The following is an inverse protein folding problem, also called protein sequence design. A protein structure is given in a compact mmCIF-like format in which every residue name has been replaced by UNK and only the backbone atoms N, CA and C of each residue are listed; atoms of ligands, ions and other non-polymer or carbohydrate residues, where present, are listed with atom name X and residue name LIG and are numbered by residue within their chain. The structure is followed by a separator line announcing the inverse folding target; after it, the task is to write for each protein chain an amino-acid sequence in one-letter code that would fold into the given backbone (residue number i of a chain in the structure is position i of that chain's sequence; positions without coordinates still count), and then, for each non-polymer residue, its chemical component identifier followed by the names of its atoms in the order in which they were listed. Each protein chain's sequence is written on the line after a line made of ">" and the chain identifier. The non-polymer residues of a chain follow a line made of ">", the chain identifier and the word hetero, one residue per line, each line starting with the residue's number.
data_IF_653339466382
#
_entry.id   IF_653339466382
#
_cell.length_a   1.000
_cell.length_b   1.000
_cell.length_c   1.000
_cell.angle_alpha   90.00
_cell.angle_beta   90.00
_cell.angle_gamma   90.00
#
_symmetry.space_group_name_H-M   'P 1'
#
loop_
_entity.id
_entity.type
_entity.pdbx_description
1 polymer ?
#
# COMPACT_ATOMS: atom_id res chain seq x y z
N UNK A 1 -13.32 20.55 -3.26
CA UNK A 1 -14.20 19.03 -2.62
C UNK A 1 -13.99 19.45 -0.97
N UNK A 2 -14.92 18.98 -0.35
CA UNK A 2 -14.89 18.71 1.14
C UNK A 2 -16.65 18.13 1.40
N UNK A 3 -15.98 16.73 1.72
CA UNK A 3 -17.35 16.07 2.07
C UNK A 3 -17.04 15.10 2.88
N UNK A 4 -18.41 14.97 3.97
CA UNK A 4 -18.52 14.22 5.15
C UNK A 4 -18.20 12.70 4.79
N UNK A 5 -17.20 12.09 5.42
CA UNK A 5 -16.53 10.58 5.30
C UNK A 5 -16.92 10.04 7.31
N UNK A 6 -17.45 9.02 7.01
CA UNK A 6 -16.97 8.15 8.33
C UNK A 6 -15.70 6.94 8.07
N UNK A 7 -15.68 6.53 9.59
CA UNK A 7 -14.35 5.71 9.80
C UNK A 7 -15.14 4.55 10.82
N UNK A 8 -15.31 3.36 9.80
CA UNK A 8 -15.64 2.29 10.91
C UNK A 8 -15.11 1.10 10.81
N UNK A 9 -14.67 0.07 11.82
CA UNK A 9 -14.77 -0.94 12.10
C UNK A 9 -15.83 -1.57 13.07
N UNK A 10 -15.13 -3.29 13.27
CA UNK A 10 -15.62 -3.95 14.06
C UNK A 10 -16.35 -3.29 15.62
N UNK A 11 -15.99 -2.25 16.03
CA UNK A 11 -16.72 -1.08 16.69
C UNK A 11 -18.22 -0.47 16.71
N UNK A 12 -18.69 -0.58 15.57
CA UNK A 12 -19.53 -0.11 14.38
C UNK A 12 -20.48 -1.12 14.52
N UNK A 13 -19.86 -2.33 14.90
CA UNK A 13 -20.83 -3.88 14.58
C UNK A 13 -22.39 -3.30 14.88
N UNK A 14 -23.07 -3.81 14.37
CA UNK A 14 -24.96 -3.42 13.88
C UNK A 14 -25.15 -1.96 14.22
N UNK A 15 -24.53 -1.13 13.47
CA UNK A 15 -24.81 -0.07 12.62
C UNK A 15 -26.05 0.11 11.77
N UNK A 16 -27.00 1.17 11.68
CA UNK A 16 -28.18 1.19 10.66
C UNK A 16 -27.19 1.75 9.55
N UNK A 17 -26.96 0.71 8.07
CA UNK A 17 -26.05 1.20 6.96
C UNK A 17 -27.42 2.40 6.53
N UNK A 18 -28.35 2.38 6.67
CA UNK A 18 -29.38 2.80 6.02
C UNK A 18 -29.09 4.88 6.56
N UNK A 19 -28.73 4.73 8.09
CA UNK A 19 -28.65 5.80 8.06
C UNK A 19 -27.21 6.42 7.93
N UNK A 20 -26.05 5.98 7.71
CA UNK A 20 -24.85 6.22 6.48
C UNK A 20 -24.82 6.55 5.73
N UNK A 21 -25.66 5.25 4.85
CA UNK A 21 -25.97 5.99 3.43
C UNK A 21 -26.44 7.04 3.40
N UNK A 22 -27.84 7.77 3.89
CA UNK A 22 -28.34 8.77 3.90
C UNK A 22 -27.40 9.96 4.85
N UNK A 23 -26.06 9.74 5.14
CA UNK A 23 -25.57 11.28 5.16
C UNK A 23 -24.12 11.42 4.81
N UNK A 24 -23.50 9.97 4.15
CA UNK A 24 -22.53 10.48 3.34
C UNK A 24 -22.63 9.72 2.37
N UNK A 25 -21.17 9.71 1.33
CA UNK A 25 -21.34 9.27 0.33
C UNK A 25 -19.98 8.36 0.38
N UNK A 26 -19.33 8.55 1.43
CA UNK A 26 -17.77 8.11 1.45
C UNK A 26 -17.20 7.29 2.97
N UNK A 27 -16.85 5.96 2.93
CA UNK A 27 -16.60 5.32 3.99
C UNK A 27 -15.18 4.59 3.97
N UNK A 28 -14.57 4.91 5.47
CA UNK A 28 -13.13 4.35 4.95
C UNK A 28 -13.59 2.68 5.86
N UNK A 29 -13.27 1.74 5.92
CA UNK A 29 -13.38 0.49 6.09
C UNK A 29 -12.53 -0.34 7.23
N UNK A 30 -12.02 -0.47 8.85
CA UNK A 30 -10.80 -1.56 9.17
C UNK A 30 -10.98 -2.93 8.42
N UNK A 31 -10.05 -3.30 7.57
CA UNK A 31 -9.69 -4.08 6.69
C UNK A 31 -9.08 -5.45 8.80
N UNK A 32 -8.40 -4.83 9.14
CA UNK A 32 -7.60 -5.74 9.88
C UNK A 32 -6.70 -4.77 10.65
N UNK A 33 -5.85 -5.49 11.69
CA UNK A 33 -4.55 -5.15 12.66
C UNK A 33 -4.03 -6.33 12.78
N UNK A 34 -2.09 -5.97 12.66
CA UNK A 34 -1.48 -7.03 13.02
C UNK A 34 -1.50 -8.47 11.28
N UNK A 35 -1.74 -9.37 12.09
CA UNK A 35 -2.07 -10.57 11.14
C UNK A 35 -3.50 -11.20 11.25
N UNK A 36 -4.48 -10.20 11.66
CA UNK A 36 -5.93 -10.51 12.21
C UNK A 36 -6.72 -9.64 11.09
N UNK A 37 -7.87 -10.16 10.24
CA UNK A 37 -9.06 -9.52 10.20
C UNK A 37 -10.35 -8.94 10.66
N UNK A 38 -10.17 -7.49 10.41
CA UNK A 38 -11.46 -7.18 10.97
C UNK A 38 -12.72 -8.27 11.19
N UNK A 39 -13.63 -8.50 12.07
CA UNK A 39 -14.39 -8.96 11.95
C UNK A 39 -15.92 -8.92 11.31
N UNK A 40 -16.03 -7.49 11.34
CA UNK A 40 -16.91 -6.56 10.80
C UNK A 40 -16.83 -6.40 9.18
N UNK A 41 -15.33 -6.58 8.66
CA UNK A 41 -15.38 -5.82 7.34
C UNK A 41 -15.87 -6.50 6.07
N UNK A 42 -16.53 -7.71 6.11
CA UNK A 42 -17.31 -8.13 5.06
C UNK A 42 -19.07 -7.52 4.72
N UNK A 43 -19.04 -8.19 6.52
CA UNK A 43 -20.75 -7.19 6.74
C UNK A 43 -20.50 -5.96 6.33
N UNK A 44 -19.74 -4.56 6.94
CA UNK A 44 -19.25 -3.19 6.36
C UNK A 44 -19.44 -3.23 4.82
N UNK A 45 -18.42 -3.84 4.22
CA UNK A 45 -18.56 -3.75 3.27
C UNK A 45 -19.27 -4.06 1.85
N UNK A 46 -20.20 -4.78 2.39
CA UNK A 46 -21.21 -5.78 1.48
C UNK A 46 -22.55 -4.38 1.71
N UNK A 47 -22.73 -4.24 3.01
CA UNK A 47 -23.67 -3.20 3.18
C UNK A 47 -23.74 -1.77 3.00
N UNK A 48 -22.46 -1.26 2.43
CA UNK A 48 -21.86 -0.10 1.71
C UNK A 48 -21.41 0.14 0.22
N UNK A 49 -21.83 -1.01 0.09
CA UNK A 49 -21.55 -0.84 -1.36
C UNK A 49 -22.49 0.18 -2.29
N UNK A 50 -21.78 0.60 -3.23
CA UNK A 50 -22.54 1.74 -3.90
C UNK A 50 -22.15 3.32 -3.25
N UNK A 51 -21.45 3.37 -1.95
CA UNK A 51 -20.97 4.58 -1.36
C UNK A 51 -19.08 4.50 -1.93
N UNK A 52 -18.71 5.11 -1.86
CA UNK A 52 -17.53 5.09 -2.16
C UNK A 52 -16.27 5.05 -1.16
N UNK A 53 -15.52 3.77 -1.46
CA UNK A 53 -14.95 2.65 0.12
C UNK A 53 -13.46 3.16 -0.04
N UNK A 54 -12.84 3.62 0.97
CA UNK A 54 -11.66 2.97 1.42
C UNK A 54 -11.00 2.10 2.53
N UNK A 55 -9.91 1.23 2.52
CA UNK A 55 -10.12 0.50 3.31
C UNK A 55 -8.63 1.05 4.26
N UNK A 56 -8.44 0.33 5.50
CA UNK A 56 -7.29 0.49 6.54
C UNK A 56 -6.90 -1.07 7.17
N UNK A 57 -5.51 -0.33 7.57
CA UNK A 57 -4.81 -1.73 8.22
C UNK A 57 -3.79 -0.99 9.58
N UNK A 58 -4.45 -1.59 10.52
CA UNK A 58 -3.74 -0.51 11.93
C UNK A 58 -2.88 -1.25 12.27
N UNK A 59 -1.40 -0.82 12.40
CA UNK A 59 -0.01 -1.81 11.96
C UNK A 59 0.35 -1.32 14.03
N UNK A 60 1.20 -2.69 14.26
CA UNK A 60 1.79 -3.29 15.20
C UNK A 60 2.78 -3.62 14.84
N UNK A 61 3.41 -3.24 13.98
CA UNK A 61 4.69 -3.52 12.91
C UNK A 61 6.15 -2.65 13.51
N UNK A 62 6.63 -3.33 14.07
CA UNK A 62 8.20 -2.77 14.93
C UNK A 62 9.03 -2.37 13.87
N UNK A 63 9.18 -2.88 12.99
CA UNK A 63 10.20 -3.26 11.63
C UNK A 63 9.53 -3.26 10.35
N UNK A 64 10.76 -2.81 9.79
CA UNK A 64 9.96 -2.90 7.97
C UNK A 64 9.20 -4.26 7.62
N UNK A 65 10.14 -5.55 8.13
CA UNK A 65 9.60 -6.78 7.84
C UNK A 65 8.28 -6.97 8.57
N UNK A 66 8.06 -6.76 9.66
CA UNK A 66 6.66 -6.82 9.91
C UNK A 66 5.92 -6.21 9.03
N UNK A 67 6.23 -4.79 8.73
CA UNK A 67 4.91 -4.10 7.88
C UNK A 67 4.85 -4.63 6.73
N UNK A 68 5.88 -5.53 5.92
CA UNK A 68 5.74 -6.00 4.87
C UNK A 68 4.67 -7.05 4.34
N UNK A 69 4.62 -8.01 6.42
CA UNK A 69 3.69 -9.05 6.47
C UNK A 69 2.62 -8.69 6.40
N UNK A 70 2.32 -7.42 7.44
CA UNK A 70 1.20 -7.14 7.58
C UNK A 70 0.19 -6.16 6.17
N UNK A 71 1.47 -5.72 5.14
CA UNK A 71 0.64 -5.26 4.46
C UNK A 71 0.15 -6.11 3.09
N UNK A 72 1.19 -7.71 2.83
CA UNK A 72 0.49 -8.71 2.24
C UNK A 72 -0.43 -8.94 3.09
N UNK A 73 -0.70 -9.32 4.35
CA UNK A 73 -2.07 -9.50 4.85
C UNK A 73 -3.30 -8.66 4.33
N UNK A 74 -3.17 -7.67 4.59
CA UNK A 74 -3.84 -6.40 3.97
C UNK A 74 -4.70 -6.61 2.64
N UNK A 75 -3.86 -7.08 1.38
CA UNK A 75 -4.08 -7.01 0.64
C UNK A 75 -5.11 -8.46 -0.13
N UNK A 76 -4.06 -9.46 1.12
CA UNK A 76 -4.85 -10.94 0.85
C UNK A 76 -6.26 -11.15 1.80
N UNK A 77 -6.72 -9.93 2.68
CA UNK A 77 -7.82 -10.05 3.39
C UNK A 77 -8.91 -9.05 2.54
N UNK A 78 -8.39 -7.55 1.70
CA UNK A 78 -9.23 -7.30 0.46
C UNK A 78 -9.58 -8.07 -0.50
N UNK A 79 -9.07 -8.92 -0.88
CA UNK A 79 -8.66 -9.87 -1.93
C UNK A 79 -9.64 -9.10 -3.12
N UNK A 80 -10.68 -9.61 -3.62
CA UNK A 80 -11.66 -8.80 -4.82
C UNK A 80 -11.92 -7.77 -4.29
N UNK A 81 -12.01 -6.83 -3.07
CA UNK A 81 -12.99 -5.86 -2.96
C UNK A 81 -12.89 -4.70 -3.68
N UNK A 82 -13.42 -4.06 -4.15
CA UNK A 82 -13.06 -2.64 -4.81
C UNK A 82 -13.04 -1.58 -3.69
N UNK A 83 -12.25 -0.57 -4.01
CA UNK A 83 -12.11 0.50 -3.56
C UNK A 83 -11.92 1.45 -4.14
N UNK A 84 -12.98 2.86 -3.97
CA UNK A 84 -12.52 4.30 -4.91
C UNK A 84 -11.59 5.35 -4.17
N UNK A 85 -11.32 5.20 -2.65
CA UNK A 85 -10.62 5.74 -2.11
C UNK A 85 -9.05 5.01 -1.68
N UNK A 86 -8.12 5.52 -1.19
CA UNK A 86 -6.78 5.10 -0.66
C UNK A 86 -7.14 3.79 0.00
N UNK A 87 -6.03 2.94 -0.15
CA UNK A 87 -5.59 1.72 0.75
C UNK A 87 -4.66 2.41 2.01
N UNK A 88 -4.90 2.53 3.30
CA UNK A 88 -4.42 3.30 4.28
C UNK A 88 -3.73 2.26 5.40
N UNK A 89 -2.55 2.93 6.03
CA UNK A 89 -1.82 2.43 6.89
C UNK A 89 -1.79 3.41 8.03
N UNK A 90 -2.77 2.68 8.88
CA UNK A 90 -2.93 3.41 10.53
C UNK A 90 -1.82 3.17 11.89
N UNK A 91 -1.04 3.82 11.47
CA UNK A 91 0.31 4.06 12.45
C UNK A 91 0.19 5.10 13.56
N UNK A 92 0.07 4.98 14.81
CA UNK A 92 -0.10 5.70 16.01
C UNK A 92 -0.29 4.88 17.67
N UNK A 93 -0.15 2.98 17.36
CA UNK A 93 -0.32 2.53 18.35
C UNK A 93 0.97 2.78 19.52
N UNK A 94 0.37 2.65 20.57
CA UNK A 94 1.58 3.49 22.19
C UNK A 94 2.75 2.45 22.37
N UNK A 95 2.30 0.86 21.30
CA UNK A 95 3.27 0.17 21.77
C UNK A 95 4.64 0.19 20.65
N UNK A 96 4.66 1.53 19.93
CA UNK A 96 5.59 1.61 18.65
C UNK A 96 6.09 3.00 19.32
N UNK A 97 5.99 3.72 20.58
CA UNK A 97 6.43 4.80 21.04
C UNK A 97 7.75 4.62 20.92
N UNK A 98 8.45 3.85 21.48
CA UNK A 98 10.10 3.75 21.69
C UNK A 98 10.19 3.20 20.23
N UNK A 99 10.24 3.30 19.38
CA UNK A 99 10.90 3.36 17.79
C UNK A 99 11.24 4.60 17.71
N UNK A 100 12.76 4.26 16.53
CA UNK A 100 12.98 5.28 15.94
C UNK A 100 12.41 6.54 15.26
N UNK A 101 12.24 7.43 14.87
CA UNK A 101 11.73 8.31 13.74
C UNK A 101 12.19 7.54 12.54
N UNK A 102 13.41 6.77 12.30
CA UNK A 102 13.93 6.34 11.12
C UNK A 102 12.99 4.55 11.11
N UNK A 103 13.40 4.28 11.85
CA UNK A 103 11.85 2.96 12.03
C UNK A 103 10.76 3.33 11.48
N UNK A 104 10.09 4.68 12.12
CA UNK A 104 8.41 4.37 11.91
C UNK A 104 8.88 4.46 10.81
N UNK A 105 9.86 5.54 9.89
CA UNK A 105 9.59 6.14 8.64
C UNK A 105 9.28 4.55 7.87
N UNK A 106 10.73 3.87 8.07
CA UNK A 106 10.49 2.67 7.26
C UNK A 106 9.50 1.56 7.08
N UNK A 107 8.99 1.74 8.35
CA UNK A 107 7.69 0.62 8.50
C UNK A 107 6.61 1.15 7.77
N UNK A 108 6.65 2.76 7.30
CA UNK A 108 5.56 3.19 6.21
C UNK A 108 6.05 3.16 4.82
N UNK A 109 7.53 2.85 4.48
CA UNK A 109 7.74 2.90 3.52
C UNK A 109 7.61 1.79 3.10
N UNK A 110 7.81 0.45 3.72
CA UNK A 110 7.86 -0.48 3.67
C UNK A 110 6.28 -1.16 3.53
N UNK A 111 5.51 -0.78 4.24
CA UNK A 111 3.87 -1.04 3.73
C UNK A 111 3.80 -0.48 2.59
N UNK A 112 3.71 0.57 2.02
CA UNK A 112 3.48 1.68 1.11
C UNK A 112 3.83 1.14 -0.24
N UNK A 113 5.26 0.12 -0.24
CA UNK A 113 5.88 -0.49 -1.19
C UNK A 113 4.87 -1.61 -2.03
N UNK A 114 4.76 -2.30 -0.37
CA UNK A 114 3.75 -3.17 -0.70
C UNK A 114 2.15 -3.36 -1.70
N UNK A 115 1.74 -1.76 -1.10
CA UNK A 115 0.20 -1.80 -1.37
C UNK A 115 0.89 -0.91 -2.64
N UNK A 116 1.55 -0.27 -3.19
CA UNK A 116 1.80 0.53 -4.07
C UNK A 116 1.66 -0.21 -5.49
N UNK A 117 3.09 -1.91 -4.97
CA UNK A 117 3.28 -2.70 -6.23
C UNK A 117 1.95 -3.49 -6.11
N UNK A 118 0.86 -3.46 -5.63
CA UNK A 118 -0.06 -4.63 -5.43
C UNK A 118 -1.26 -3.35 -6.36
N UNK A 119 -0.94 -2.47 -6.63
CA UNK A 119 -1.49 -1.35 -7.72
C UNK A 119 -2.54 -0.78 -7.36
N UNK A 120 -2.50 -0.25 -5.99
CA UNK A 120 -3.25 0.71 -5.27
C UNK A 120 -2.77 1.67 -4.60
N UNK A 121 -3.71 3.10 -4.80
CA UNK A 121 -3.35 3.97 -4.34
C UNK A 121 -2.79 3.56 -2.86
N UNK A 122 -1.85 4.24 -2.08
CA UNK A 122 -1.80 4.23 -1.01
C UNK A 122 -1.50 5.69 -0.29
N UNK A 123 -1.84 5.83 1.21
CA UNK A 123 -1.57 7.07 2.02
C UNK A 123 -2.10 6.88 3.55
N UNK A 124 -1.36 7.37 4.10
CA UNK A 124 -0.89 7.37 5.69
C UNK A 124 -1.88 8.18 6.77
N UNK A 125 -2.61 7.07 7.22
CA UNK A 125 -3.22 7.91 9.13
C UNK A 125 -2.63 7.79 9.79
N UNK A 126 -2.37 9.04 10.32
CA UNK A 126 -2.13 9.18 11.58
C UNK A 126 -2.36 10.10 12.57
N UNK A 127 -2.63 10.52 13.67
CA UNK A 127 -2.70 11.86 14.47
C UNK A 127 -1.81 12.80 14.51
N UNK A 128 -1.82 14.29 14.89
CA UNK A 128 -1.11 15.36 14.37
C UNK A 128 0.07 15.12 15.06
N UNK A 129 -0.06 15.12 16.52
CA UNK A 129 1.22 14.78 17.30
C UNK A 129 2.36 13.80 16.92
N UNK A 130 1.90 12.31 16.82
CA UNK A 130 2.84 11.60 15.62
C UNK A 130 3.14 11.93 14.22
N UNK A 131 2.10 12.84 13.58
CA UNK A 131 3.02 13.11 12.40
C UNK A 131 4.16 14.42 12.97
N UNK A 132 4.09 15.43 13.59
CA UNK A 132 4.75 16.29 14.00
C UNK A 132 6.38 16.25 14.84
N UNK A 133 5.69 15.03 15.85
CA UNK A 133 6.91 14.38 16.61
C UNK A 133 7.46 13.04 16.27
N UNK A 134 6.96 12.11 15.49
CA UNK A 134 7.68 10.92 15.72
C UNK A 134 7.54 10.77 14.34
N UNK A 135 6.81 10.65 13.31
CA UNK A 135 7.26 10.82 11.68
C UNK A 135 7.80 11.46 11.07
N UNK A 136 8.82 11.28 10.06
CA UNK A 136 9.64 12.61 9.19
C UNK A 136 8.84 13.13 8.39
N UNK A 137 7.68 13.84 9.07
CA UNK A 137 6.23 14.40 8.08
C UNK A 137 7.16 15.29 6.51
N UNK A 138 7.98 16.09 6.56
CA UNK A 138 8.47 16.48 5.17
C UNK A 138 8.87 15.29 3.93
N UNK A 139 9.55 14.27 4.91
CA UNK A 139 10.52 13.26 3.68
C UNK A 139 8.73 12.67 3.07
N UNK A 140 8.04 11.55 4.02
CA UNK A 140 7.18 10.81 3.84
C UNK A 140 5.97 11.99 3.27
N UNK A 141 5.75 13.16 3.23
CA UNK A 141 4.61 13.95 2.90
C UNK A 141 5.04 14.13 1.37
N UNK A 142 6.72 14.12 0.74
CA UNK A 142 6.41 14.20 -0.55
C UNK A 142 6.09 12.94 -1.53
N UNK A 143 6.01 12.14 -0.87
CA UNK A 143 5.21 10.82 -1.24
C UNK A 143 3.91 10.52 -1.21
N UNK A 144 3.74 10.35 -0.02
CA UNK A 144 2.08 9.89 0.29
C UNK A 144 1.34 11.31 0.80
N UNK A 145 0.27 11.21 0.43
CA UNK A 145 -1.25 11.94 1.26
C UNK A 145 -1.36 11.42 2.42
N UNK A 146 -1.56 12.23 3.13
CA UNK A 146 -2.29 11.97 4.35
C UNK A 146 -3.90 11.74 4.82
N UNK A 147 -4.67 11.00 5.85
CA UNK A 147 -5.27 11.53 6.78
C UNK A 147 -4.75 11.63 8.04
N UNK A 148 -5.00 12.85 8.28
CA UNK A 148 -4.68 13.52 10.24
C UNK A 148 -5.83 13.08 11.11
N UNK A 149 -5.98 12.98 11.87
CA UNK A 149 -7.04 12.91 13.34
C UNK A 149 -6.05 14.50 13.72
N UNK A 150 -6.72 15.30 13.82
CA UNK A 150 -6.67 16.36 14.54
C UNK A 150 -8.16 16.65 14.91
N UNK A 151 -8.69 16.37 16.12
CA UNK A 151 -10.35 16.50 16.45
C UNK A 151 -10.31 17.96 17.28
N UNK A 152 -11.49 18.60 16.84
CA UNK A 152 -11.92 20.11 16.81
C UNK A 152 -12.64 20.54 15.67
N UNK A 153 -12.79 21.81 16.17
CA UNK A 153 -13.76 22.41 14.85
C UNK A 153 -13.23 23.27 13.46
N UNK A 154 -11.25 23.05 13.74
CA UNK A 154 -10.16 23.43 12.79
C UNK A 154 -9.69 22.12 12.08
N UNK A 155 -9.31 22.26 10.77
CA UNK A 155 -8.42 21.49 10.41
C UNK A 155 -6.93 21.81 10.81
N UNK A 156 -5.78 20.85 10.68
CA UNK A 156 -4.76 20.88 10.70
C UNK A 156 -3.88 22.48 10.29
N UNK A 157 -3.43 23.21 10.92
CA UNK A 157 -3.04 24.30 10.29
C UNK A 157 -2.28 24.38 8.72
N UNK A 158 -2.26 25.03 8.14
CA UNK A 158 -1.58 25.16 6.79
C UNK A 158 -0.05 24.88 7.31
N UNK A 159 0.03 25.82 8.08
CA UNK A 159 1.86 26.47 8.87
C UNK A 159 2.30 25.48 9.24
N UNK A 160 1.99 23.63 9.27
CA UNK A 160 1.90 22.30 9.38
C UNK A 160 2.76 21.71 7.60
N UNK A 161 2.48 22.47 6.73
CA UNK A 161 2.74 21.88 5.33
C UNK A 161 1.77 20.90 5.17
N UNK A 162 1.35 20.13 5.67
CA UNK A 162 1.00 18.92 5.51
C UNK A 162 -0.07 18.91 4.23
N UNK A 163 0.75 17.87 3.34
CA UNK A 163 -0.64 17.19 2.26
C UNK A 163 -1.49 16.48 2.52
N UNK A 164 -2.48 16.97 3.48
CA UNK A 164 -3.31 15.99 3.73
C UNK A 164 -4.59 15.73 2.84
N UNK A 165 -5.60 14.72 2.41
CA UNK A 165 -6.30 14.98 1.29
C UNK A 165 -7.56 14.14 3.07
N UNK A 166 -7.34 13.70 4.02
CA UNK A 166 -8.53 13.27 4.34
C UNK A 166 -8.64 14.32 6.21
N UNK A 167 -9.58 15.14 6.45
CA UNK A 167 -8.99 15.01 8.17
C UNK A 167 -10.53 14.62 8.82
N UNK A 168 -9.89 13.36 10.23
CA UNK A 168 -10.47 12.92 11.06
C UNK A 168 -10.73 14.30 11.90
N UNK A 169 -11.92 15.11 12.43
CA UNK A 169 -11.96 15.91 12.92
C UNK A 169 -13.06 15.43 14.44
N UNK A 170 -13.54 14.34 14.32
CA UNK A 170 -14.16 13.58 15.62
C UNK A 170 -14.49 12.09 15.97
N UNK A 171 -14.22 11.67 16.94
CA UNK A 171 -14.79 10.33 17.02
C UNK A 171 -15.38 10.07 17.90
N UNK A 172 -16.56 11.26 17.91
CA UNK A 172 -18.20 11.05 18.46
C UNK A 172 -19.51 11.48 17.63
N UNK A 173 -18.96 11.47 16.27
CA UNK A 173 -20.16 11.55 15.58
C UNK A 173 -21.45 10.51 15.52
N UNK A 174 -22.31 11.47 15.85
CA UNK A 174 -23.73 10.02 16.51
C UNK A 174 -24.33 9.90 14.94
N UNK A 175 -24.56 8.45 14.98
CA UNK A 175 -24.95 7.56 13.76
C UNK A 175 -25.60 6.59 14.47
N UNK A 176 -26.82 6.67 14.67
CA UNK A 176 -28.34 5.49 15.02
C UNK A 176 -27.63 5.01 16.46
N UNK A 177 -27.45 6.49 17.23
CA UNK A 177 -26.96 6.45 18.88
C UNK A 177 -25.90 6.15 19.17
N UNK A 178 -24.86 5.59 18.03
CA UNK A 178 -23.29 5.02 18.34
C UNK A 178 -22.81 5.94 17.93
N UNK A 179 -21.30 6.40 18.57
CA UNK A 179 -20.42 6.80 18.05
C UNK A 179 -19.60 6.33 17.04
N UNK A 180 -19.18 7.49 15.94
CA UNK A 180 -18.68 6.87 14.90
C UNK A 180 -17.32 8.13 14.23
N UNK A 181 -16.40 7.82 13.95
CA UNK A 181 -15.16 8.37 13.75
C UNK A 181 -15.77 9.11 12.03
N UNK A 182 -15.69 10.33 12.36
CA UNK A 182 -15.86 11.27 11.02
C UNK A 182 -15.01 12.02 10.63
N UNK A 183 -15.14 12.51 9.47
CA UNK A 183 -13.83 13.05 8.67
C UNK A 183 -14.52 14.08 7.50
N UNK A 184 -13.78 15.12 6.85
CA UNK A 184 -14.01 15.69 5.80
C UNK A 184 -12.74 15.14 4.64
N UNK A 185 -13.33 14.62 3.77
CA UNK A 185 -12.20 14.69 2.49
C UNK A 185 -12.25 15.67 1.28
N UNK A 186 -11.16 16.11 1.32
CA UNK A 186 -11.13 17.41 0.32
C UNK A 186 -10.70 16.93 -0.95
N UNK A 187 -10.33 15.78 -1.49
CA UNK A 187 -9.54 15.78 -2.68
C UNK A 187 -10.41 14.24 -3.21
N UNK A 188 -10.43 14.46 -4.82
CA UNK A 188 -11.63 14.27 -5.29
C UNK A 188 -10.84 12.23 -5.68
N UNK A 189 -10.79 11.48 -4.71
CA UNK A 189 -9.70 10.54 -4.70
C UNK A 189 -10.66 9.37 -6.37
N UNK A 190 -11.99 9.20 -6.39
CA UNK A 190 -12.59 8.45 -6.97
C UNK A 190 -12.13 8.66 -8.52
N UNK A 191 -11.85 10.00 -9.01
CA UNK A 191 -11.34 10.50 -9.98
C UNK A 191 -10.37 10.16 -10.30
N UNK A 192 -9.04 10.78 -9.29
CA UNK A 192 -7.94 11.02 -9.31
C UNK A 192 -7.15 9.03 -9.14
N UNK A 193 -7.95 8.08 -8.58
CA UNK A 193 -7.41 6.85 -8.56
C UNK A 193 -7.40 6.19 -9.85
N UNK A 194 -9.07 6.61 -10.36
CA UNK A 194 -9.35 5.67 -11.99
C UNK A 194 -8.49 6.40 -12.61
N UNK A 195 -8.44 7.74 -12.66
CA UNK A 195 -7.45 8.30 -13.86
C UNK A 195 -5.76 7.57 -14.29
N UNK A 196 -5.41 7.54 -12.69
CA UNK A 196 -4.18 6.70 -12.77
C UNK A 196 -4.30 5.44 -12.64
N UNK A 197 -5.81 4.61 -13.33
CA UNK A 197 -5.79 3.23 -13.19
C UNK A 197 -5.36 2.94 -12.13
N UNK A 198 -5.35 3.39 -11.06
CA UNK A 198 -5.15 2.38 -9.73
C UNK A 198 -6.32 1.76 -9.30
N UNK A 199 -6.11 1.07 -8.33
CA UNK A 199 -7.24 -0.07 -7.71
C UNK A 199 -8.00 -0.76 -8.25
N UNK A 200 -6.88 -1.44 -9.29
CA UNK A 200 -7.65 -2.17 -10.18
C UNK A 200 -9.16 -1.18 -10.68
N UNK A 201 -9.21 -0.36 -11.09
CA UNK A 201 -10.99 0.58 -11.17
C UNK A 201 -10.43 0.95 -12.44
N UNK A 202 -9.12 0.74 -13.08
CA UNK A 202 -9.23 0.77 -14.40
C UNK A 202 -10.16 0.39 -15.25
N UNK A 203 -11.09 0.52 -16.29
CA UNK A 203 -11.76 0.31 -17.18
C UNK A 203 -11.19 -0.61 -18.68
N UNK A 204 -10.85 -1.99 -18.82
CA UNK A 204 -9.78 -2.68 -19.60
C UNK A 204 -8.61 -2.13 -20.34
N UNK A 205 -7.54 -2.02 -19.10
CA UNK A 205 -6.87 -2.65 -19.45
C UNK A 205 -6.89 -3.90 -19.79
N UNK A 206 -6.77 -4.16 -21.23
CA UNK A 206 -7.13 -5.99 -21.91
C UNK A 206 -6.17 -6.82 -21.24
N UNK A 207 -7.29 -7.39 -20.28
CA UNK A 207 -6.77 -8.60 -19.67
C UNK A 207 -5.47 -9.14 -20.60
N UNK A 208 -4.24 -9.60 -20.74
CA UNK A 208 -3.70 -10.15 -21.35
C UNK A 208 -4.83 -11.56 -21.47
N UNK A 209 -4.81 -11.85 -22.95
CA UNK A 209 -5.73 -12.82 -23.19
C UNK A 209 -5.18 -14.03 -22.67
N UNK A 210 -6.54 -14.55 -21.52
CA UNK A 210 -6.61 -15.79 -21.27
C UNK A 210 -6.38 -16.75 -22.72
N UNK A 211 -5.24 -17.15 -22.42
CA UNK A 211 -4.50 -18.38 -23.11
C UNK A 211 -5.67 -19.48 -23.76
N UNK A 212 -5.98 -18.69 -25.14
CA UNK A 212 -6.60 -19.91 -25.72
C UNK A 212 -6.35 -21.51 -25.63
N UNK A 213 -6.53 -22.68 -25.07
CA UNK A 213 -5.73 -23.57 -25.09
C UNK A 213 -5.46 -24.26 -26.87
N UNK A 214 -4.53 -23.89 -26.98
CA UNK A 214 -3.70 -24.38 -27.91
C UNK A 214 -2.46 -25.33 -27.74
N UNK A 215 -3.10 -26.47 -28.67
CA UNK A 215 -2.65 -27.62 -28.62
C UNK A 215 -0.85 -27.68 -28.50
N UNK A 216 -0.56 -28.49 -27.64
CA UNK A 216 0.49 -28.82 -27.35
C UNK A 216 1.68 -28.68 -28.07
N UNK A 217 2.48 -27.96 -28.36
CA UNK A 217 3.47 -27.84 -29.21
C UNK A 217 4.78 -28.62 -28.26
N UNK A 218 5.62 -29.30 -28.67
CA UNK A 218 7.00 -29.75 -28.43
C UNK A 218 7.47 -28.42 -28.06
N UNK A 219 8.30 -28.74 -27.43
CA UNK A 219 8.92 -27.26 -26.49
C UNK A 219 10.32 -26.98 -27.25
N UNK A 220 10.00 -25.83 -27.72
CA UNK A 220 11.22 -25.46 -28.33
C UNK A 220 11.58 -24.88 -27.62
N UNK A 221 12.94 -24.82 -27.66
CA UNK A 221 14.05 -23.95 -26.93
C UNK A 221 13.70 -22.72 -26.66
N UNK A 222 13.48 -22.10 -25.89
CA UNK A 222 13.41 -20.63 -25.07
C UNK A 222 14.67 -19.61 -25.72
N UNK A 223 14.51 -18.91 -26.55
CA UNK A 223 15.78 -18.47 -26.44
C UNK A 223 16.45 -17.67 -25.43
N UNK A 224 17.62 -18.02 -25.30
CA UNK A 224 18.34 -17.04 -23.96
C UNK A 224 18.34 -16.18 -24.19
N UNK A 225 18.46 -14.83 -23.60
CA UNK A 225 18.82 -13.66 -24.46
C UNK A 225 20.40 -13.55 -24.17
N UNK A 226 20.61 -13.58 -25.53
CA UNK A 226 22.33 -13.44 -25.53
C UNK A 226 22.73 -11.97 -24.57
N UNK A 227 23.76 -12.17 -23.76
CA UNK A 227 24.13 -11.37 -23.42
C UNK A 227 24.75 -10.25 -22.23
N UNK A 228 23.87 -11.26 -21.45
CA UNK A 228 24.60 -9.63 -19.81
C UNK A 228 25.37 -10.43 -19.26
N UNK A 229 26.87 -10.06 -18.97
CA UNK A 229 27.92 -9.80 -18.36
C UNK A 229 28.57 -9.07 -17.32
N UNK A 230 29.00 -9.93 -16.35
CA UNK A 230 29.69 -9.27 -15.40
C UNK A 230 30.28 -7.61 -15.54
N UNK A 231 30.11 -6.67 -15.11
CA UNK A 231 30.03 -5.19 -15.23
C UNK A 231 29.43 -4.69 -15.91
N UNK A 232 27.99 -5.56 -16.82
CA UNK A 232 27.31 -4.81 -17.39
C UNK A 232 26.38 -3.48 -16.90
N UNK A 233 26.11 -2.64 -17.17
CA UNK A 233 24.64 -1.41 -16.79
C UNK A 233 23.33 -2.04 -16.69
N UNK A 234 22.59 -2.69 -15.76
CA UNK A 234 21.38 -2.63 -15.69
C UNK A 234 20.52 -2.05 -14.99
N UNK A 235 19.04 -2.22 -16.12
CA UNK A 235 17.85 -1.39 -14.88
C UNK A 235 17.37 -2.57 -14.37
N UNK A 236 17.09 -2.56 -13.41
CA UNK A 236 16.23 -4.01 -12.71
C UNK A 236 14.69 -3.17 -12.56
N UNK A 237 13.72 -4.44 -13.72
CA UNK A 237 12.70 -4.30 -14.09
C UNK A 237 11.68 -5.33 -13.48
N UNK A 238 12.41 -5.95 -12.77
CA UNK A 238 11.31 -6.81 -12.13
C UNK A 238 11.57 -7.05 -10.48
N UNK A 239 11.47 -8.26 -9.76
CA UNK A 239 11.85 -8.63 -8.74
C UNK A 239 12.91 -9.72 -8.58
N UNK A 240 13.97 -9.41 -7.46
CA UNK A 240 15.05 -10.55 -7.17
C UNK A 240 14.63 -11.33 -6.18
N UNK A 241 15.87 -11.80 -5.12
CA UNK A 241 15.87 -12.30 -4.25
C UNK A 241 17.07 -11.96 -3.48
N UNK A 242 16.99 -12.27 -2.27
CA UNK A 242 18.34 -12.00 -1.50
C UNK A 242 19.57 -12.91 -1.43
N UNK A 243 19.50 -14.02 -2.53
CA UNK A 243 20.44 -14.78 -2.28
C UNK A 243 20.22 -16.04 -3.90
N UNK A 244 21.25 -16.01 -4.53
CA UNK A 244 21.53 -17.00 -5.62
C UNK A 244 20.60 -18.31 -5.92
N UNK A 245 20.20 -18.78 -4.28
CA UNK A 245 19.39 -19.84 -4.75
C UNK A 245 17.94 -19.63 -4.21
N UNK A 246 17.55 -18.11 -4.21
CA UNK A 246 16.18 -18.25 -4.15
C UNK A 246 15.44 -18.28 -2.27
N UNK A 247 16.46 -18.78 -1.88
CA UNK A 247 16.00 -19.09 -0.26
C UNK A 247 16.20 -18.17 0.85
N UNK A 248 16.05 -16.58 0.30
CA UNK A 248 16.60 -15.13 1.01
C UNK A 248 14.68 -14.57 1.17
N UNK A 249 14.89 -13.24 1.42
CA UNK A 249 14.05 -12.37 1.28
C UNK A 249 14.11 -11.84 -0.24
N UNK A 250 13.34 -11.32 -0.87
CA UNK A 250 13.21 -10.82 -2.37
C UNK A 250 13.16 -9.48 -2.36
N UNK A 251 14.31 -9.53 -3.33
CA UNK A 251 14.93 -8.20 -3.21
C UNK A 251 14.24 -7.59 -4.66
N UNK A 252 13.97 -6.18 -4.10
CA UNK A 252 13.34 -5.15 -4.52
C UNK A 252 14.21 -4.09 -5.17
N UNK A 253 14.20 -3.23 -5.94
CA UNK A 253 15.16 -2.21 -6.94
C UNK A 253 14.65 -2.23 -8.29
N UNK A 254 13.19 -2.05 -8.55
CA UNK A 254 12.58 -1.51 -9.66
C UNK A 254 12.43 -0.45 -10.11
N UNK A 255 12.97 0.01 -11.24
CA UNK A 255 13.44 1.63 -11.49
C UNK A 255 14.86 1.78 -11.22
N UNK A 256 15.88 0.74 -10.60
CA UNK A 256 17.58 1.43 -10.09
C UNK A 256 18.09 0.64 -11.15
N UNK A 257 19.54 1.70 -11.51
CA UNK A 257 20.09 1.58 -12.43
C UNK A 257 21.23 0.87 -11.36
N UNK A 258 21.73 -0.52 -12.02
CA UNK A 258 22.84 -0.91 -11.25
C UNK A 258 23.68 -2.01 -12.27
N UNK A 259 24.84 -2.47 -11.21
CA UNK A 259 26.29 -3.09 -12.23
C UNK A 259 25.77 -4.71 -11.75
N UNK A 260 25.97 -5.81 -13.10
CA UNK A 260 25.87 -6.77 -12.59
C UNK A 260 27.45 -6.84 -11.82
N UNK A 261 27.60 -7.54 -11.01
CA UNK A 261 28.63 -7.82 -10.13
C UNK A 261 29.21 -9.05 -10.16
N UNK A 262 28.23 -10.15 -10.48
CA UNK A 262 29.00 -11.96 -10.70
C UNK A 262 27.78 -12.09 -11.08
N UNK A 263 27.68 -13.75 -11.96
CA UNK A 263 27.16 -14.71 -12.45
C UNK A 263 27.04 -15.85 -11.36
N UNK A 264 26.04 -16.22 -10.94
CA UNK A 264 25.84 -17.92 -10.61
C UNK A 264 25.29 -18.40 -11.02
N UNK A 265 26.24 -19.26 -12.61
CA UNK A 265 25.35 -20.38 -13.85
C UNK A 265 24.62 -21.60 -13.00
N UNK A 266 23.78 -21.53 -13.32
CA UNK A 266 22.67 -23.27 -12.99
C UNK A 266 21.93 -22.81 -11.27
N UNK A 267 22.15 -21.48 -11.10
CA UNK A 267 21.18 -21.01 -9.64
C UNK A 267 19.97 -20.22 -10.10
N UNK A 268 18.78 -20.53 -9.36
CA UNK A 268 17.41 -19.54 -9.83
C UNK A 268 17.34 -18.22 -9.79
N UNK A 269 18.59 -17.92 -9.24
CA UNK A 269 18.31 -16.28 -9.46
C UNK A 269 19.84 -15.75 -9.57
N UNK A 270 20.22 -16.66 -11.02
CA UNK A 270 21.61 -16.43 -11.20
C UNK A 270 22.72 -14.67 -10.87
N UNK A 271 21.78 -13.73 -11.16
CA UNK A 271 22.79 -12.24 -11.38
C UNK A 271 22.50 -11.54 -9.98
N UNK A 272 24.15 -11.44 -9.83
CA UNK A 272 24.18 -10.70 -8.93
C UNK A 272 23.92 -9.12 -9.07
N UNK A 273 23.31 -8.26 -9.09
CA UNK A 273 23.22 -6.89 -9.19
C UNK A 273 23.47 -6.02 -7.81
N UNK A 274 24.13 -4.59 -8.16
CA UNK A 274 24.63 -3.63 -6.98
C UNK A 274 24.69 -2.62 -7.92
N UNK A 275 25.76 -1.58 -6.56
CA UNK A 275 26.13 -0.41 -7.07
C UNK A 275 27.33 -0.34 -5.94
N UNK A 276 28.88 -0.34 -6.52
CA UNK A 276 30.11 0.07 -5.71
C UNK A 276 30.50 -0.75 -4.79
N UNK A 277 30.38 -2.11 -5.37
CA UNK A 277 30.52 -3.51 -4.58
C UNK A 277 29.51 -3.67 -3.55
N UNK A 278 28.23 -3.18 -3.42
CA UNK A 278 27.20 -3.55 -2.58
C UNK A 278 25.97 -4.22 -3.10
N UNK A 279 25.82 -5.24 -2.84
CA UNK A 279 24.55 -6.12 -3.17
C UNK A 279 22.99 -5.63 -2.69
N UNK A 280 22.56 -5.08 -4.34
CA UNK A 280 20.85 -4.84 -4.25
C UNK A 280 19.83 -6.07 -4.05
N UNK A 281 20.23 -7.33 -4.81
CA UNK A 281 19.71 -8.58 -5.04
C UNK A 281 20.48 -9.45 -5.96
N UNK A 282 20.09 -10.51 -6.47
CA UNK A 282 19.92 -11.42 -7.42
C UNK A 282 18.82 -11.38 -7.99
N UNK A 283 18.84 -11.87 -9.19
CA UNK A 283 17.74 -11.00 -10.34
C UNK A 283 17.76 -12.56 -11.27
N UNK A 284 16.78 -12.69 -11.95
CA UNK A 284 16.70 -13.28 -13.21
C UNK A 284 16.89 -12.38 -14.35
N UNK A 285 17.48 -12.80 -15.82
CA UNK A 285 17.56 -12.34 -16.62
C UNK A 285 16.25 -11.38 -17.18
N UNK A 286 15.20 -12.38 -16.74
CA UNK A 286 13.73 -11.26 -17.25
C UNK A 286 13.60 -10.07 -16.51
N UNK A 287 14.14 -10.25 -15.62
CA UNK A 287 14.21 -8.65 -14.27
C UNK A 287 14.95 -7.39 -14.39
N UNK A 288 15.99 -7.78 -15.84
CA UNK A 288 17.09 -6.97 -15.71
C UNK A 288 16.81 -6.80 -17.61
N UNK A 289 16.89 -5.01 -17.88
CA UNK A 289 17.54 -4.79 -19.04
C UNK A 289 18.74 -3.86 -19.16
N UNK A 290 19.45 -4.37 -19.85
CA UNK A 290 20.78 -3.80 -20.39
C UNK A 290 20.30 -2.93 -20.72
N UNK A 291 21.31 -1.98 -20.13
CA UNK A 291 21.06 -0.14 -20.72
C UNK A 291 22.60 0.11 -21.95
#
# INVERSE_FOLDING_TARGET
>A
MKELCFDISTWQGGINYNEIRNKVNYCILRAGFSTTKDNQLDNHYNNLQGLNLGAYWYTYAKNADEARKEARKFLEVIGDMKFTLPLYLDIEDPSLNGLSRSTLNDIVTAFGEIIENGGYYFSVYTNLNWYRNKLSGNELNKKYDWWIACWGDNPPSPSYGINYGVWQFTSKYKVDGKNVDANYIFKDYPTIIKDAGLNHLGGDTPTPPEPTPTPTPTPEPTPTPEGLKVGDTVKIIGIGNGSSMGNSNTAYGIGYIRQILDIYEGRPYPYQVGKDSVTTGFYKAEALEKM
#
